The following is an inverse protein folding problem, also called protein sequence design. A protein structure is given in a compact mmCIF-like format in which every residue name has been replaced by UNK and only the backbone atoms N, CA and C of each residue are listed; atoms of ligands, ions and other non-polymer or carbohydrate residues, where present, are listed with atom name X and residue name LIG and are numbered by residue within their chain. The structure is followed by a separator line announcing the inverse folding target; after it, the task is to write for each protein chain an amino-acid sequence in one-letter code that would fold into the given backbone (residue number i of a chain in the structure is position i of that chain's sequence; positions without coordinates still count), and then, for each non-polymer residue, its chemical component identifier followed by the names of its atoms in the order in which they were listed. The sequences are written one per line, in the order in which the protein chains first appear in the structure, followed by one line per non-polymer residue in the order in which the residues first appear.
data_IF_067098892011
#
_entry.id   IF_067098892011
#
_cell.length_a   1.000
_cell.length_b   1.000
_cell.length_c   1.000
_cell.angle_alpha   90.00
_cell.angle_beta   90.00
_cell.angle_gamma   90.00
#
_symmetry.space_group_name_H-M   'P 1'
#
loop_
_entity.id
_entity.type
_entity.pdbx_description
1 polymer ?
#
# COMPACT_ATOMS: atom_id res chain seq x y z
N UNK A 1 -7.08 -21.04 -52.91
CA UNK A 1 -7.70 -19.70 -52.51
C UNK A 1 -8.47 -20.13 -51.88
N UNK A 2 -9.23 -21.16 -51.44
CA UNK A 2 -10.53 -20.86 -50.46
C UNK A 2 -9.99 -21.50 -48.81
N UNK A 3 -8.65 -22.14 -49.11
CA UNK A 3 -8.41 -22.90 -48.08
C UNK A 3 -7.35 -21.74 -47.16
N UNK A 4 -7.43 -20.35 -47.78
CA UNK A 4 -6.66 -19.38 -46.99
C UNK A 4 -6.96 -18.79 -46.07
N UNK A 5 -8.51 -18.52 -46.54
CA UNK A 5 -9.38 -17.55 -45.27
C UNK A 5 -9.14 -18.22 -44.01
N UNK A 6 -10.27 -19.24 -44.03
CA UNK A 6 -9.96 -20.82 -42.70
C UNK A 6 -8.69 -20.27 -41.68
N UNK A 7 -7.70 -20.19 -42.64
CA UNK A 7 -6.24 -20.17 -41.38
C UNK A 7 -6.48 -18.94 -41.13
N UNK A 8 -6.66 -18.06 -41.72
CA UNK A 8 -6.39 -16.10 -41.40
C UNK A 8 -7.30 -15.26 -40.24
N UNK A 9 -8.51 -16.30 -40.71
CA UNK A 9 -9.30 -15.83 -39.46
C UNK A 9 -9.22 -16.79 -38.22
N UNK A 10 -8.84 -18.34 -38.39
CA UNK A 10 -8.17 -18.91 -36.89
C UNK A 10 -7.40 -18.30 -36.55
N UNK A 11 -6.49 -17.74 -37.43
CA UNK A 11 -5.07 -16.66 -36.59
C UNK A 11 -5.55 -15.80 -35.79
N UNK A 12 -6.75 -14.70 -36.51
CA UNK A 12 -7.34 -13.78 -35.91
C UNK A 12 -7.84 -14.01 -34.64
N UNK A 13 -8.68 -14.99 -34.61
CA UNK A 13 -9.56 -15.21 -33.29
C UNK A 13 -8.36 -15.91 -31.90
N UNK A 14 -7.51 -16.34 -32.65
CA UNK A 14 -6.36 -16.90 -31.66
C UNK A 14 -6.05 -15.54 -31.18
N UNK A 15 -5.60 -14.68 -31.72
CA UNK A 15 -4.76 -13.05 -31.57
C UNK A 15 -5.92 -12.70 -30.95
N UNK A 16 -6.82 -12.41 -30.90
CA UNK A 16 -7.85 -11.94 -30.05
C UNK A 16 -8.45 -12.46 -28.70
N UNK A 17 -8.79 -13.80 -28.50
CA UNK A 17 -8.40 -14.08 -27.64
C UNK A 17 -7.31 -13.91 -26.90
N UNK A 18 -6.13 -14.44 -26.91
CA UNK A 18 -4.95 -13.89 -26.25
C UNK A 18 -4.87 -12.40 -25.92
N UNK A 19 -5.31 -11.47 -26.52
CA UNK A 19 -5.19 -9.93 -26.30
C UNK A 19 -6.16 -9.66 -25.18
N UNK A 20 -7.24 -10.56 -25.36
CA UNK A 20 -8.45 -10.41 -24.18
C UNK A 20 -8.27 -11.12 -23.21
N UNK A 21 -7.51 -12.24 -23.16
CA UNK A 21 -7.14 -12.61 -21.52
C UNK A 21 -6.17 -11.76 -21.24
N UNK A 22 -5.39 -11.23 -21.88
CA UNK A 22 -3.96 -9.89 -21.14
C UNK A 22 -4.66 -8.54 -21.01
N UNK A 23 -5.95 -8.28 -21.20
CA UNK A 23 -6.81 -7.14 -21.08
C UNK A 23 -7.53 -7.39 -19.47
N UNK A 24 -7.73 -8.86 -19.23
CA UNK A 24 -8.26 -9.18 -18.06
C UNK A 24 -8.20 -9.38 -17.33
N UNK A 25 -6.44 -9.84 -17.26
CA UNK A 25 -5.42 -9.93 -16.21
C UNK A 25 -5.04 -8.55 -15.75
N UNK A 26 -4.62 -7.93 -16.52
CA UNK A 26 -4.24 -6.65 -16.44
C UNK A 26 -4.94 -5.62 -15.85
N UNK A 27 -6.43 -5.97 -15.74
CA UNK A 27 -7.55 -4.93 -14.75
C UNK A 27 -7.57 -5.67 -13.74
N UNK A 28 -7.88 -6.90 -13.22
CA UNK A 28 -7.77 -7.91 -12.28
C UNK A 28 -6.30 -7.38 -11.55
N UNK A 29 -4.97 -7.29 -12.32
CA UNK A 29 -3.65 -7.37 -11.59
C UNK A 29 -3.72 -5.57 -11.12
N UNK A 30 -3.86 -5.08 -11.97
CA UNK A 30 -4.31 -3.15 -11.81
C UNK A 30 -4.94 -2.65 -10.38
N UNK A 31 -6.17 -3.62 -10.38
CA UNK A 31 -7.09 -3.25 -9.11
C UNK A 31 -6.22 -3.47 -7.62
N UNK A 32 -5.59 -5.17 -8.02
CA UNK A 32 -5.11 -5.97 -7.05
C UNK A 32 -3.37 -4.96 -6.35
N UNK A 33 -3.03 -5.09 -7.61
CA UNK A 33 -1.89 -3.86 -6.94
C UNK A 33 -1.82 -2.54 -6.01
N UNK A 34 -3.08 -1.87 -7.25
CA UNK A 34 -3.89 -0.37 -6.35
C UNK A 34 -4.58 -1.01 -5.13
N UNK A 35 -5.13 -1.89 -4.99
CA UNK A 35 -5.41 -1.71 -3.30
C UNK A 35 -4.31 -2.24 -2.52
N UNK A 36 -3.62 -2.85 -2.84
CA UNK A 36 -2.26 -3.21 -1.92
C UNK A 36 -1.45 -1.91 -1.47
N UNK A 37 -1.15 -0.78 -2.39
CA UNK A 37 -0.62 0.47 -2.31
C UNK A 37 -1.69 1.13 -1.51
N UNK A 38 -2.81 1.51 -2.13
CA UNK A 38 -3.50 2.05 -1.01
C UNK A 38 -3.71 1.50 0.39
N UNK A 39 -4.09 0.30 0.99
CA UNK A 39 -3.97 -0.33 1.98
C UNK A 39 -2.55 0.71 2.68
N UNK A 40 -1.67 0.20 2.24
CA UNK A 40 0.07 -0.21 2.92
C UNK A 40 0.38 1.69 3.10
N UNK A 41 -0.49 2.46 2.17
CA UNK A 41 -0.01 4.04 2.58
C UNK A 41 -0.75 5.22 3.63
N UNK A 42 -2.08 3.83 3.47
CA UNK A 42 -3.12 4.90 4.63
C UNK A 42 -2.79 4.25 6.01
N UNK A 43 -1.60 2.79 5.71
CA UNK A 43 -1.42 2.47 7.34
C UNK A 43 -0.19 3.23 7.64
N UNK A 44 1.00 3.29 6.42
CA UNK A 44 2.11 4.58 6.89
C UNK A 44 1.91 5.77 7.01
N UNK A 45 0.75 6.12 6.56
CA UNK A 45 -0.14 7.29 7.09
C UNK A 45 -1.12 7.62 8.81
N UNK A 46 -1.29 6.59 8.77
CA UNK A 46 -1.51 6.30 10.20
C UNK A 46 -0.83 5.99 11.47
N UNK A 47 0.41 5.37 10.79
CA UNK A 47 1.63 5.45 12.00
C UNK A 47 2.32 6.46 11.96
N UNK A 48 2.77 6.93 10.94
CA UNK A 48 3.45 8.99 10.96
C UNK A 48 2.66 9.45 12.08
N UNK A 49 1.45 9.21 11.78
CA UNK A 49 0.48 10.71 13.01
C UNK A 49 0.24 9.91 14.47
N UNK A 50 0.16 8.75 14.22
CA UNK A 50 0.94 7.56 15.92
C UNK A 50 1.88 8.46 16.63
N UNK A 51 2.67 8.36 15.67
CA UNK A 51 3.97 8.41 16.37
C UNK A 51 4.40 9.99 16.75
N UNK A 52 3.73 11.00 15.52
CA UNK A 52 3.70 12.20 15.71
C UNK A 52 3.27 13.30 17.23
N UNK A 53 1.89 12.59 17.58
CA UNK A 53 1.56 12.41 18.56
C UNK A 53 2.18 11.47 20.10
N UNK A 54 2.38 10.62 20.15
CA UNK A 54 3.28 10.27 20.97
C UNK A 54 4.45 10.80 21.29
N UNK A 55 4.75 11.59 19.78
CA UNK A 55 6.13 12.78 20.18
C UNK A 55 5.80 13.94 21.49
N UNK A 56 4.60 14.39 20.58
CA UNK A 56 4.13 16.33 21.25
C UNK A 56 3.44 15.93 22.69
N UNK A 57 2.79 14.69 23.11
CA UNK A 57 2.09 14.10 24.13
C UNK A 57 3.32 13.96 25.13
N UNK A 58 4.71 13.28 24.76
CA UNK A 58 5.65 13.07 25.42
C UNK A 58 6.42 14.57 26.35
N UNK A 59 6.17 15.21 25.15
CA UNK A 59 6.96 16.61 25.57
C UNK A 59 6.35 17.87 26.32
N UNK A 60 4.56 17.64 25.79
CA UNK A 60 3.80 18.10 27.24
C UNK A 60 3.46 17.55 28.26
N UNK A 61 3.89 16.16 28.36
CA UNK A 61 4.27 15.83 29.74
C UNK A 61 5.44 15.50 30.49
N UNK A 62 6.46 16.62 30.01
CA UNK A 62 7.55 16.63 30.47
C UNK A 62 8.67 15.79 30.64
N UNK A 63 8.24 14.92 29.74
CA UNK A 63 9.21 13.50 29.77
C UNK A 63 10.48 13.76 28.03
N UNK A 64 11.17 13.24 28.20
CA UNK A 64 12.15 13.03 27.09
C UNK A 64 11.84 11.75 26.05
N UNK A 65 12.00 12.22 24.72
CA UNK A 65 11.56 11.41 23.95
C UNK A 65 13.51 10.96 23.44
N UNK A 66 13.00 9.08 23.76
CA UNK A 66 14.27 8.48 23.32
C UNK A 66 13.96 7.63 21.58
N UNK A 67 14.75 9.06 20.54
CA UNK A 67 14.54 8.50 19.22
C UNK A 67 15.45 6.94 19.00
N UNK A 68 16.00 6.29 19.38
CA UNK A 68 16.42 4.89 19.45
C UNK A 68 15.34 3.96 19.69
N UNK A 69 14.64 3.95 20.83
CA UNK A 69 13.53 3.23 21.27
C UNK A 69 11.97 3.69 20.55
N UNK A 70 12.16 5.02 19.97
CA UNK A 70 10.31 5.25 19.64
C UNK A 70 9.59 5.07 20.90
N UNK A 71 9.71 5.66 21.96
CA UNK A 71 8.99 6.16 23.55
C UNK A 71 9.28 7.14 24.27
N UNK A 72 8.67 7.32 24.86
CA UNK A 72 8.64 8.79 25.77
C UNK A 72 9.43 7.68 27.11
N UNK A 73 10.80 8.64 27.53
CA UNK A 73 11.54 8.11 28.85
C UNK A 73 10.54 9.09 29.79
N UNK A 74 9.17 8.61 30.41
CA UNK A 74 9.05 9.70 31.27
C UNK A 74 9.78 9.90 32.86
N UNK A 75 10.08 11.32 32.83
CA UNK A 75 10.61 11.23 34.40
C UNK A 75 9.69 10.75 35.26
N UNK A 76 10.01 10.37 36.46
CA UNK A 76 9.57 9.95 37.48
C UNK A 76 8.51 10.84 38.14
N UNK A 77 7.85 10.34 38.29
CA UNK A 77 6.09 11.80 39.38
C UNK A 77 6.84 12.10 39.71
N UNK A 78 7.22 13.63 39.95
CA UNK A 78 7.43 14.63 40.92
C UNK A 78 6.35 14.22 41.81
N UNK A 79 6.34 13.55 43.31
CA UNK A 79 6.20 13.25 44.42
C UNK A 79 6.02 14.66 44.86
N UNK A 80 4.69 15.71 44.25
CA UNK A 80 4.28 17.06 45.30
C UNK A 80 4.32 16.65 46.74
N UNK A 81 5.07 16.86 47.98
CA UNK A 81 5.02 17.35 49.05
C UNK A 81 4.26 18.39 49.92
#
# INVERSE_FOLDING_TARGET
MLTLWPKIIGGLLVLAAVAWAVLQIREDGAESVKQAIERQNNEAASQSDARRSDYDRCLDGGGVWDFGAGKCLRAAPRRRN
#
